data_IF_996089012435
#
_entry.id   IF_996089012435
#
_cell.length_a   1.000
_cell.length_b   1.000
_cell.length_c   1.000
_cell.angle_alpha   90.00
_cell.angle_beta   90.00
_cell.angle_gamma   90.00
#
_symmetry.space_group_name_H-M   'P 1'
#
loop_
_entity.id
_entity.type
_entity.pdbx_description
1 polymer ?
#
# COMPACT_ATOMS: atom_id res chain seq x y z
N UNK A 1 15.70 19.68 -6.53
CA UNK A 1 14.92 18.82 -7.13
C UNK A 1 14.06 18.22 -6.11
N UNK A 2 12.62 17.56 -6.34
CA UNK A 2 11.88 16.63 -5.63
C UNK A 2 11.05 15.44 -6.49
N UNK A 3 10.77 15.01 -5.97
CA UNK A 3 9.96 13.79 -6.28
C UNK A 3 8.95 14.21 -6.82
N UNK A 4 8.57 13.90 -7.92
CA UNK A 4 7.21 13.76 -8.99
C UNK A 4 6.22 13.59 -8.18
N UNK A 5 4.84 13.76 -8.14
CA UNK A 5 3.85 13.02 -8.19
C UNK A 5 3.42 12.33 -9.21
N UNK A 6 3.54 12.13 -10.68
CA UNK A 6 3.83 11.33 -11.50
C UNK A 6 4.23 9.86 -10.98
N UNK A 7 5.43 9.94 -11.02
CA UNK A 7 6.42 8.97 -10.30
C UNK A 7 5.64 7.98 -9.49
N UNK A 8 4.96 8.74 -8.46
CA UNK A 8 4.49 8.48 -7.36
C UNK A 8 2.46 7.21 -7.30
N UNK A 9 2.23 7.81 -9.03
CA UNK A 9 0.85 7.94 -9.70
C UNK A 9 1.51 6.43 -10.40
N UNK A 10 2.16 6.15 -11.11
CA UNK A 10 2.41 5.22 -12.03
C UNK A 10 3.03 4.05 -11.05
N UNK A 11 3.48 4.04 -9.85
CA UNK A 11 4.23 3.30 -8.97
C UNK A 11 2.56 2.57 -8.35
N UNK A 12 1.95 3.72 -7.80
CA UNK A 12 0.50 3.27 -7.55
C UNK A 12 -0.68 2.52 -8.63
N UNK A 13 -0.41 3.10 -9.67
CA UNK A 13 -1.20 2.33 -10.61
C UNK A 13 -0.55 0.84 -10.98
N UNK A 14 0.95 0.29 -10.82
CA UNK A 14 1.27 -1.18 -11.37
C UNK A 14 1.04 -2.08 -10.09
N UNK A 15 0.65 -1.57 -8.69
CA UNK A 15 0.34 -2.08 -7.66
C UNK A 15 -0.82 -3.52 -8.08
N UNK A 16 -0.17 -4.37 -7.66
CA UNK A 16 -1.17 -5.84 -7.52
C UNK A 16 -1.14 -5.68 -5.86
N UNK A 17 -2.99 -6.27 -5.63
CA UNK A 17 -3.27 -6.55 -4.53
C UNK A 17 -3.41 -7.62 -3.94
N UNK A 18 -3.04 -8.35 -3.04
CA UNK A 18 -3.44 -9.44 -2.24
C UNK A 18 -4.12 -9.29 -1.14
N UNK A 19 -5.60 -9.86 -0.88
CA UNK A 19 -6.34 -10.05 0.16
C UNK A 19 -6.36 -11.19 0.83
N UNK A 20 -6.48 -11.49 2.17
CA UNK A 20 -7.13 -12.60 2.78
C UNK A 20 -8.24 -12.45 3.65
N UNK A 21 -9.17 -13.08 3.45
CA UNK A 21 -9.94 -12.96 4.73
C UNK A 21 -10.05 -14.13 5.73
N UNK A 22 -9.72 -13.82 7.24
CA UNK A 22 -9.45 -14.58 8.56
C UNK A 22 -10.89 -15.24 8.49
N UNK A 23 -10.95 -16.68 8.47
CA UNK A 23 -12.37 -17.39 9.00
C UNK A 23 -12.55 -17.49 10.05
N UNK A 24 -13.46 -17.04 10.58
CA UNK A 24 -14.62 -17.22 12.04
C UNK A 24 -14.38 -15.86 12.16
N UNK A 25 -13.79 -14.61 11.27
CA UNK A 25 -13.47 -13.39 11.85
C UNK A 25 -13.87 -12.19 11.06
N UNK A 26 -14.14 -10.83 11.35
CA UNK A 26 -14.62 -9.90 10.49
C UNK A 26 -13.37 -9.24 10.01
N UNK A 27 -12.34 -10.53 10.26
CA UNK A 27 -10.54 -9.37 9.45
C UNK A 27 -10.60 -10.07 8.00
N UNK A 28 -10.21 -8.75 7.27
CA UNK A 28 -9.85 -8.87 6.42
C UNK A 28 -8.55 -8.17 6.17
N UNK A 29 -7.36 -8.58 5.78
CA UNK A 29 -5.99 -7.71 5.35
C UNK A 29 -5.95 -8.25 3.45
N UNK A 30 -5.05 -6.89 3.83
CA UNK A 30 -5.05 -6.76 1.70
C UNK A 30 -3.22 -6.38 2.15
N UNK A 31 -2.74 -6.67 1.47
CA UNK A 31 -1.20 -6.08 0.83
C UNK A 31 -1.05 -5.50 -0.44
N UNK A 32 -0.06 -4.32 -0.72
CA UNK A 32 -0.01 -4.18 -1.83
C UNK A 32 1.25 -4.37 -2.47
N UNK A 33 1.78 -4.82 -3.63
CA UNK A 33 2.88 -5.59 -4.18
C UNK A 33 3.64 -5.24 -5.44
N UNK A 34 4.14 -4.03 -5.41
CA UNK A 34 4.97 -3.94 -6.87
C UNK A 34 5.39 -4.82 -7.59
N UNK A 35 5.89 -4.72 -9.07
CA UNK A 35 6.40 -6.03 -10.08
C UNK A 35 7.09 -6.23 -9.81
N UNK A 36 8.06 -5.99 -8.80
CA UNK A 36 9.01 -6.67 -8.50
C UNK A 36 9.41 -7.45 -7.19
N UNK A 37 8.03 -7.40 -6.86
CA UNK A 37 7.68 -8.07 -5.52
C UNK A 37 7.50 -7.21 -4.02
N UNK A 38 8.37 -6.18 -4.19
CA UNK A 38 8.31 -5.40 -2.86
C UNK A 38 6.88 -5.44 -2.41
N UNK A 39 6.04 -5.29 -0.68
CA UNK A 39 5.11 -5.13 -0.16
C UNK A 39 5.59 -3.82 -0.12
N UNK A 40 5.07 -2.86 -0.86
CA UNK A 40 5.03 -1.62 -0.76
C UNK A 40 4.35 -1.00 0.37
N UNK A 41 2.91 -1.48 0.88
CA UNK A 41 1.74 -1.57 1.62
C UNK A 41 1.04 -1.93 2.14
N UNK A 42 0.22 -2.01 3.18
CA UNK A 42 -0.64 -2.92 4.00
C UNK A 42 -1.56 -2.39 4.32
N UNK A 43 -2.64 -2.89 4.42
CA UNK A 43 -4.04 -2.76 5.05
C UNK A 43 -4.99 -3.42 5.57
N UNK A 44 -5.77 -3.26 6.59
CA UNK A 44 -7.22 -4.45 7.22
C UNK A 44 -8.39 -3.44 7.17
N UNK A 45 -9.12 -4.29 7.18
CA UNK A 45 -10.58 -3.83 7.86
C UNK A 45 -11.05 -4.93 8.87
N UNK A 46 -11.99 -4.70 9.98
CA UNK A 46 -12.57 -5.69 11.07
C UNK A 46 -14.13 -4.61 11.55
N UNK A 47 -14.97 -5.35 11.13
CA UNK A 47 -16.01 -4.96 11.68
C UNK A 47 -16.16 -5.39 13.18
N UNK A 48 -16.94 -4.41 13.71
CA UNK A 48 -16.97 -4.91 15.21
C UNK A 48 -17.79 -5.92 15.50
N UNK A 49 -19.25 -5.83 14.28
CA UNK A 49 -20.16 -6.48 14.89
C UNK A 49 -19.93 -8.19 13.80
N UNK A 50 -19.67 -9.31 13.97
CA UNK A 50 -19.70 -9.87 12.83
C UNK A 50 -21.16 -10.79 12.11
N UNK A 51 -22.63 -10.05 13.12
CA UNK A 51 -23.57 -10.23 11.97
C UNK A 51 -23.77 -9.04 11.35
N UNK A 52 -23.19 -8.17 11.00
CA UNK A 52 -23.09 -7.58 10.23
C UNK A 52 -21.64 -7.36 9.14
N UNK A 53 -21.26 -8.18 9.25
CA UNK A 53 -19.92 -8.41 8.43
C UNK A 53 -20.17 -8.21 7.44
N UNK A 54 -19.91 -7.82 6.20
CA UNK A 54 -19.93 -8.00 4.59
C UNK A 54 -18.76 -7.89 4.22
N UNK A 55 -17.95 -9.20 3.61
CA UNK A 55 -17.01 -9.60 2.92
C UNK A 55 -16.30 -8.56 1.66
N UNK A 56 -17.25 -7.98 1.03
CA UNK A 56 -17.16 -7.02 -0.24
C UNK A 56 -16.65 -6.22 0.16
N UNK A 57 -17.79 -5.52 1.09
CA UNK A 57 -17.23 -3.91 1.84
C UNK A 57 -15.61 -4.24 2.71
N UNK A 58 -15.66 -5.68 3.44
CA UNK A 58 -14.16 -5.52 4.10
C UNK A 58 -12.94 -5.80 3.46
N UNK A 59 -13.27 -6.63 2.03
CA UNK A 59 -12.24 -6.26 1.26
C UNK A 59 -11.52 -4.92 0.69
N UNK A 60 -13.04 -3.95 -0.05
CA UNK A 60 -12.63 -2.58 -0.39
C UNK A 60 -12.24 -1.65 0.28
N UNK A 61 -12.40 -1.81 2.06
CA UNK A 61 -11.62 -1.12 2.79
C UNK A 61 -10.41 -1.88 2.91
N UNK A 62 -9.88 -2.92 3.29
CA UNK A 62 -8.64 -3.49 3.28
C UNK A 62 -7.67 -2.82 2.28
N UNK A 63 -8.40 -3.15 0.94
CA UNK A 63 -7.40 -2.64 -0.48
C UNK A 63 -7.53 -1.04 -0.56
N UNK A 64 -8.63 -0.09 0.19
CA UNK A 64 -8.28 0.92 0.61
C UNK A 64 -7.04 1.56 1.42
N UNK A 65 -7.49 1.20 2.72
CA UNK A 65 -6.27 1.44 3.28
C UNK A 65 -5.02 1.03 3.28
N UNK A 66 -4.46 -0.49 2.35
CA UNK A 66 -3.57 -0.77 1.78
C UNK A 66 -2.75 -0.07 0.88
N UNK A 67 -3.64 0.84 -0.24
CA UNK A 67 -3.09 1.61 -0.97
C UNK A 67 -2.79 3.08 -0.54
N UNK A 68 -2.73 3.44 0.73
CA UNK A 68 -3.26 4.91 1.65
C UNK A 68 -1.70 4.84 2.50
N UNK A 69 -1.69 3.48 2.89
CA UNK A 69 -0.25 2.92 2.88
C UNK A 69 0.92 2.89 2.70
N UNK A 70 0.88 2.03 1.17
CA UNK A 70 1.55 2.51 -0.30
C UNK A 70 1.97 3.37 -0.65
N UNK A 71 1.44 5.14 -0.64
CA UNK A 71 1.03 5.76 -1.21
C UNK A 71 2.15 6.63 0.29
N UNK A 72 1.72 6.70 1.07
CA UNK A 72 3.12 7.48 2.28
C UNK A 72 4.45 6.76 1.76
N UNK A 73 4.33 5.41 2.30
CA UNK A 73 5.80 4.63 1.89
C UNK A 73 6.89 4.62 0.75
N UNK A 74 5.88 4.82 -0.52
CA UNK A 74 6.46 5.05 -1.50
C UNK A 74 7.00 6.82 -1.96
N UNK A 75 6.39 7.67 -1.45
CA UNK A 75 6.84 8.95 -1.47
C UNK A 75 8.07 9.26 -0.09
N UNK A 76 8.22 8.40 0.85
CA UNK A 76 9.08 8.40 2.47
C UNK A 76 10.20 8.00 1.34
N UNK A 77 10.15 6.50 0.38
CA UNK A 77 11.35 5.50 -0.55
C UNK A 77 12.18 6.64 -1.81
N UNK A 78 10.88 6.90 -2.05
CA UNK A 78 11.91 7.74 -3.38
C UNK A 78 12.48 9.04 -2.73
N UNK A 79 11.78 9.75 -1.84
CA UNK A 79 12.36 10.95 -1.62
C UNK A 79 13.68 10.60 -0.70
N UNK A 80 14.30 9.58 -0.27
CA UNK A 80 15.39 8.95 0.82
C UNK A 80 16.02 8.78 -0.59
N UNK A 81 15.92 7.81 -1.64
CA UNK A 81 16.14 7.52 -2.91
C UNK A 81 17.23 8.48 -3.60
N UNK A 82 16.21 9.74 -3.84
CA UNK A 82 16.76 11.47 -4.30
C UNK A 82 18.11 11.61 -3.38
N UNK A 83 17.68 11.64 -2.24
CA UNK A 83 18.78 12.25 -1.40
C UNK A 83 19.77 11.46 -1.74
N UNK A 84 20.07 10.37 -1.75
CA UNK A 84 21.24 8.95 -1.69
C UNK A 84 22.05 9.10 -3.08
N UNK A 85 21.42 9.59 -4.23
CA UNK A 85 21.74 9.69 -5.50
C UNK A 85 22.42 11.00 -5.25
N UNK A 86 21.85 12.14 -4.93
CA UNK A 86 22.61 13.08 -4.80
C UNK A 86 23.83 13.35 -4.07
N UNK A 87 24.18 12.39 -3.05
CA UNK A 87 25.45 12.43 -1.99
C UNK A 87 26.33 11.58 -2.79
N UNK A 88 25.77 10.97 -3.23
CA UNK A 88 27.04 9.73 -4.27
C UNK A 88 27.95 11.17 -5.95
N UNK A 89 26.56 11.39 -6.34
CA UNK A 89 26.98 12.56 -7.36
C UNK A 89 27.82 14.13 -6.98
N UNK A 90 28.14 13.96 -5.68
CA UNK A 90 29.40 15.27 -5.05
C UNK A 90 30.29 14.75 -4.89
N UNK A 91 31.35 14.69 -6.50
CA UNK A 91 32.57 14.35 -6.40
C UNK A 91 33.21 14.91 -6.86
#
# INVERSE_FOLDING_TARGET
MRVEKRTIDDQLESLTFHTHHFPGTTCTVTIAVLPDGFVAGAGKSACIDPALFDAETGRDIAISNAKSDATSRLWELEGWYLKQTMKRNTL
#
